data_IF_656179206494
#
_entry.id   IF_656179206494
#
_cell.length_a   1.000
_cell.length_b   1.000
_cell.length_c   1.000
_cell.angle_alpha   90.00
_cell.angle_beta   90.00
_cell.angle_gamma   90.00
#
_symmetry.space_group_name_H-M   'P 1'
#
loop_
_entity.id
_entity.type
_entity.pdbx_description
1 polymer ?
#
# COMPACT_ATOMS: atom_id res chain seq x y z
N UNK A 1 3.62 -1.47 -8.12
CA UNK A 1 3.98 -0.05 -7.64
C UNK A 1 5.29 0.47 -6.43
N UNK A 2 5.83 1.41 -6.63
CA UNK A 2 6.98 1.65 -5.82
C UNK A 2 6.82 1.63 -4.28
N UNK A 3 7.38 0.92 -3.61
CA UNK A 3 7.75 1.47 -2.04
C UNK A 3 8.26 2.36 -1.65
N UNK A 4 7.88 3.14 -1.38
CA UNK A 4 8.33 4.28 -0.51
C UNK A 4 8.92 4.15 1.02
N UNK A 5 10.18 4.70 1.27
CA UNK A 5 10.97 4.64 2.10
C UNK A 5 11.38 5.88 3.21
N UNK A 6 11.42 5.43 4.62
CA UNK A 6 11.28 6.70 5.39
C UNK A 6 12.66 7.56 4.83
N UNK A 7 12.06 8.90 5.43
CA UNK A 7 10.98 9.68 5.94
C UNK A 7 9.69 9.91 5.56
N UNK A 8 9.66 9.71 4.08
CA UNK A 8 8.63 9.87 3.48
C UNK A 8 6.89 9.81 4.47
N UNK A 9 6.49 11.62 4.54
CA UNK A 9 5.37 12.09 5.31
C UNK A 9 3.92 10.98 5.47
N UNK A 10 3.76 10.25 4.64
CA UNK A 10 2.67 9.31 4.45
C UNK A 10 2.89 7.51 5.26
N UNK A 11 4.09 7.55 5.49
CA UNK A 11 4.48 6.30 6.66
C UNK A 11 4.14 6.97 7.66
N UNK A 12 4.05 8.01 8.27
CA UNK A 12 3.62 8.19 9.67
C UNK A 12 2.47 9.12 9.53
N UNK A 13 1.40 9.66 8.75
CA UNK A 13 -0.09 9.75 8.64
C UNK A 13 -0.72 8.44 9.36
N UNK A 14 -1.82 8.91 9.61
CA UNK A 14 -2.93 8.44 10.51
C UNK A 14 -3.72 7.78 9.19
N UNK A 15 -3.69 6.31 8.58
CA UNK A 15 -4.34 6.25 6.98
C UNK A 15 -6.22 6.51 7.38
N UNK A 16 -6.58 6.48 6.45
CA UNK A 16 -8.42 7.40 6.30
C UNK A 16 -8.96 5.60 5.95
N UNK A 17 -10.31 5.55 6.96
CA UNK A 17 -11.08 4.85 6.74
C UNK A 17 -11.46 4.32 5.00
N UNK A 18 -11.32 2.92 4.90
CA UNK A 18 -12.22 2.76 3.50
C UNK A 18 -13.50 2.72 4.02
N UNK A 19 -14.41 3.73 3.02
CA UNK A 19 -15.96 3.55 3.62
C UNK A 19 -16.79 2.59 2.37
N UNK A 20 -16.18 2.65 1.48
CA UNK A 20 -16.56 1.63 0.06
C UNK A 20 -15.54 0.89 -0.56
N UNK A 21 -15.87 -0.76 -0.75
CA UNK A 21 -14.84 -1.35 -1.55
C UNK A 21 -15.50 -1.14 -3.30
N UNK A 22 -14.56 -0.43 -3.54
CA UNK A 22 -15.36 -0.08 -4.94
C UNK A 22 -14.00 -1.01 -6.25
N UNK A 23 -14.41 -0.11 -7.58
CA UNK A 23 -13.90 -0.64 -8.78
C UNK A 23 -11.89 -0.37 -8.14
N UNK A 24 -11.98 0.64 -7.98
CA UNK A 24 -10.71 1.37 -7.69
C UNK A 24 -10.12 0.79 -6.31
N UNK A 25 -10.76 0.31 -5.55
CA UNK A 25 -9.86 -0.32 -4.27
C UNK A 25 -9.49 -1.86 -4.49
N UNK A 26 -10.41 -2.43 -5.43
CA UNK A 26 -10.21 -4.30 -6.03
C UNK A 26 -8.79 -4.01 -6.59
N UNK A 27 -8.94 -2.68 -7.74
CA UNK A 27 -7.81 -2.68 -8.62
C UNK A 27 -6.35 -2.19 -7.42
N UNK A 28 -6.31 -1.61 -6.40
CA UNK A 28 -5.51 -1.21 -5.34
C UNK A 28 -4.44 -2.43 -5.22
N UNK A 29 -5.70 -3.02 -4.49
CA UNK A 29 -5.34 -4.46 -4.06
C UNK A 29 -4.63 -5.32 -4.86
N UNK A 30 -4.95 -5.52 -5.46
CA UNK A 30 -4.36 -6.17 -7.15
C UNK A 30 -2.87 -5.78 -7.09
N UNK A 31 -2.85 -4.80 -7.12
CA UNK A 31 -1.75 -3.96 -7.67
C UNK A 31 -0.68 -4.14 -6.81
N UNK A 32 -0.84 -3.70 -5.17
CA UNK A 32 -0.72 -4.19 -4.01
C UNK A 32 -0.29 -5.91 -3.65
N UNK A 33 -0.60 -6.91 -4.45
CA UNK A 33 -0.32 -7.93 -4.08
C UNK A 33 0.72 -8.35 -5.28
N UNK A 34 0.86 -7.75 -6.32
CA UNK A 34 1.96 -7.78 -7.72
C UNK A 34 2.98 -7.43 -7.02
N UNK A 35 2.74 -5.90 -6.32
CA UNK A 35 3.73 -5.31 -5.99
C UNK A 35 4.84 -6.01 -4.52
N UNK A 36 3.84 -6.61 -3.94
CA UNK A 36 4.22 -7.36 -2.51
C UNK A 36 5.31 -8.83 -3.34
N UNK A 37 4.80 -9.54 -4.56
CA UNK A 37 5.44 -10.34 -4.73
C UNK A 37 6.78 -10.29 -5.48
N UNK A 38 6.80 -9.07 -6.40
CA UNK A 38 8.13 -8.66 -6.95
C UNK A 38 9.01 -8.02 -6.47
N UNK A 39 8.28 -7.76 -4.96
CA UNK A 39 9.31 -7.13 -3.50
C UNK A 39 10.59 -8.29 -3.38
N UNK A 40 11.47 -7.92 -3.57
CA UNK A 40 12.61 -8.85 -3.34
C UNK A 40 14.24 -8.91 -2.15
N UNK A 41 13.81 -7.47 -2.20
CA UNK A 41 14.77 -7.02 -0.93
C UNK A 41 13.44 -5.63 -0.12
N UNK A 42 13.05 -5.70 1.30
CA UNK A 42 12.74 -7.20 1.80
C UNK A 42 12.07 -8.26 0.93
N UNK A 43 12.63 -9.73 0.78
CA UNK A 43 11.09 -10.06 0.86
C UNK A 43 9.98 -9.80 1.73
N UNK A 44 8.81 -9.75 1.54
CA UNK A 44 7.92 -9.36 2.50
C UNK A 44 6.88 -10.53 2.60
N UNK A 45 5.90 -10.07 3.60
CA UNK A 45 4.53 -11.37 3.80
C UNK A 45 3.72 -10.30 3.63
N UNK A 46 3.42 -8.97 3.54
CA UNK A 46 2.13 -7.88 3.74
C UNK A 46 2.81 -6.79 3.40
N UNK A 47 1.86 -6.01 2.72
CA UNK A 47 2.35 -4.43 2.34
C UNK A 47 1.48 -3.99 2.43
N UNK A 48 1.28 -2.42 3.17
CA UNK A 48 0.11 -1.73 3.57
C UNK A 48 -0.26 -0.64 2.61
N UNK A 49 -0.89 0.10 2.30
CA UNK A 49 -1.11 1.15 1.29
C UNK A 49 -0.42 2.32 1.27
N UNK A 50 0.05 2.87 2.73
CA UNK A 50 0.95 4.17 3.22
C UNK A 50 2.17 3.81 2.32
N UNK A 51 2.82 2.40 2.51
CA UNK A 51 4.27 2.17 1.58
C UNK A 51 3.95 2.48 0.41
N UNK A 52 2.76 2.18 -0.05
CA UNK A 52 2.32 2.48 -1.73
C UNK A 52 2.13 3.82 -1.83
N UNK A 53 2.39 4.74 -0.98
CA UNK A 53 1.79 6.51 -1.48
C UNK A 53 0.40 6.77 -1.11
N UNK A 54 -0.70 5.33 -0.52
CA UNK A 54 -2.37 5.84 -0.34
C UNK A 54 -2.26 5.70 0.88
N UNK A 55 -2.50 6.96 1.48
CA UNK A 55 -3.23 6.89 3.22
C UNK A 55 -4.74 6.53 3.32
N UNK A 56 -5.10 5.25 3.22
CA UNK A 56 -5.86 4.86 3.41
C UNK A 56 -5.84 3.40 4.32
N UNK A 57 -6.81 2.92 4.83
CA UNK A 57 -6.68 1.58 5.77
C UNK A 57 -7.25 0.33 4.78
N UNK A 58 -5.61 -0.24 4.30
CA UNK A 58 -5.53 -1.50 3.36
C UNK A 58 -4.61 -1.60 3.85
#
# INVERSE_FOLDING_TARGET
MKIVQAPEPVLTQTAKSVEKVDKYIKKLLKDMEVTLGDAKDPEGVGLAAPQVGKSIQL
#
